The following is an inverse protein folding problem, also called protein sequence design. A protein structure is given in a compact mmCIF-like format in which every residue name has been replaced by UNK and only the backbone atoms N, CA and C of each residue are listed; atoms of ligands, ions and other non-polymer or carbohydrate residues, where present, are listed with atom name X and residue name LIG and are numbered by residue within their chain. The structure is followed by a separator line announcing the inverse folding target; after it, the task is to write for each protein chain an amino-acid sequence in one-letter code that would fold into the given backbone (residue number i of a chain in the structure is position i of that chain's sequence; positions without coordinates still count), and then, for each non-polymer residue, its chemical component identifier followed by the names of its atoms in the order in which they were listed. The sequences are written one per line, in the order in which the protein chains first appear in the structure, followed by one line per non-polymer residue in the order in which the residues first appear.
data_IF_395175123662
#
_entry.id   IF_395175123662
#
_cell.length_a   1.000
_cell.length_b   1.000
_cell.length_c   1.000
_cell.angle_alpha   90.00
_cell.angle_beta   90.00
_cell.angle_gamma   90.00
#
_symmetry.space_group_name_H-M   'P 1'
#
loop_
_entity.id
_entity.type
_entity.pdbx_description
1 polymer ?
#
# COMPACT_ATOMS: atom_id res chain seq x y z
N UNK A 1 -4.64 -1.65 17.37
CA UNK A 1 -4.40 0.01 18.06
C UNK A 1 -3.96 0.83 16.19
N UNK A 2 -3.20 0.29 15.73
CA UNK A 2 -2.69 -0.23 14.36
C UNK A 2 -3.41 -0.41 13.55
N UNK A 3 -4.24 0.48 12.43
CA UNK A 3 -4.58 -0.44 10.99
C UNK A 3 -3.77 -0.30 10.42
N UNK A 4 -2.96 -1.01 10.02
CA UNK A 4 -1.73 -0.95 8.50
C UNK A 4 -2.17 -2.43 7.38
N UNK A 5 -3.66 -2.08 6.63
CA UNK A 5 -3.53 -2.73 5.40
C UNK A 5 -3.70 -2.32 4.12
N UNK A 6 -4.42 -2.62 3.22
CA UNK A 6 -4.92 -1.89 2.16
C UNK A 6 -6.39 -1.45 2.27
N UNK A 7 -6.00 -0.08 2.83
CA UNK A 7 -7.22 0.60 3.37
C UNK A 7 -6.80 2.00 3.05
N UNK A 8 -7.72 2.18 1.92
CA UNK A 8 -7.69 3.50 1.43
C UNK A 8 -8.10 4.44 2.43
N UNK A 9 -7.14 5.50 2.04
CA UNK A 9 -7.43 6.83 3.29
C UNK A 9 -8.47 7.52 2.03
N UNK A 10 -9.88 7.45 2.63
CA UNK A 10 -10.85 8.67 2.26
C UNK A 10 -11.61 8.91 3.23
N UNK A 11 -12.74 10.24 2.36
CA UNK A 11 -12.86 11.16 3.67
C UNK A 11 -13.91 10.45 4.06
N UNK A 12 -14.84 9.31 3.72
CA UNK A 12 -15.91 8.84 4.59
C UNK A 12 -14.99 7.88 5.39
N UNK A 13 -14.12 7.22 5.10
CA UNK A 13 -13.23 6.32 6.30
C UNK A 13 -12.81 7.27 7.59
N UNK A 14 -11.80 8.54 6.98
CA UNK A 14 -11.79 9.47 7.84
C UNK A 14 -12.85 10.16 8.69
N UNK A 15 -13.62 10.90 8.56
CA UNK A 15 -14.81 11.48 8.64
C UNK A 15 -15.82 10.67 9.66
N UNK A 16 -16.21 9.65 9.35
CA UNK A 16 -17.40 8.82 9.76
C UNK A 16 -16.46 7.61 10.51
N UNK A 17 -15.41 6.58 10.19
CA UNK A 17 -15.28 5.46 10.95
C UNK A 17 -14.32 6.17 12.71
N UNK A 18 -14.33 7.35 12.22
CA UNK A 18 -13.46 7.08 13.88
C UNK A 18 -11.36 6.44 13.39
N UNK A 19 -11.77 6.80 11.97
CA UNK A 19 -10.25 6.88 11.89
C UNK A 19 -9.25 7.64 11.57
N UNK A 20 -7.82 7.81 11.88
CA UNK A 20 -7.11 8.75 11.66
C UNK A 20 -5.79 8.31 10.78
N UNK A 21 -5.37 8.50 9.87
CA UNK A 21 -4.98 7.97 8.72
C UNK A 21 -3.18 8.83 9.25
N UNK A 22 -2.42 8.47 9.20
CA UNK A 22 -0.94 8.95 9.23
C UNK A 22 -0.34 9.22 8.13
N UNK A 23 -0.77 8.66 7.12
CA UNK A 23 -0.04 9.00 6.04
C UNK A 23 -0.63 7.92 4.20
N UNK A 24 0.29 8.37 3.48
CA UNK A 24 -0.05 7.29 2.12
C UNK A 24 1.29 6.51 2.44
N UNK A 25 1.31 5.07 3.02
CA UNK A 25 2.48 4.05 2.27
C UNK A 25 2.07 3.63 1.17
N UNK A 26 1.87 3.27 0.29
CA UNK A 26 1.56 2.99 -0.75
C UNK A 26 0.40 3.38 -1.73
N UNK A 27 0.68 4.03 -2.94
CA UNK A 27 -0.17 4.35 -3.72
C UNK A 27 -0.82 3.28 -4.83
N UNK A 28 -1.72 2.79 -4.88
CA UNK A 28 -2.26 1.88 -5.46
C UNK A 28 -3.35 2.42 -6.49
N UNK A 29 -3.90 1.78 -7.11
CA UNK A 29 -4.96 1.52 -8.17
C UNK A 29 -5.82 0.64 -8.17
N UNK A 30 -7.31 0.70 -8.39
CA UNK A 30 -8.09 -0.31 -8.85
C UNK A 30 -7.72 -0.58 -9.81
N UNK A 31 -8.00 -2.28 -10.01
CA UNK A 31 -7.96 -3.06 -11.68
C UNK A 31 -8.96 -4.23 -11.39
N UNK A 32 -8.44 -4.55 -12.30
CA UNK A 32 -9.22 -6.17 -12.80
C UNK A 32 -8.56 -7.09 -12.79
N UNK A 33 -8.84 -8.36 -13.21
CA UNK A 33 -8.25 -9.45 -12.76
C UNK A 33 -9.17 -10.29 -13.44
N UNK A 34 -8.49 -10.98 -14.73
CA UNK A 34 -9.46 -11.78 -15.64
C UNK A 34 -8.40 -13.40 -15.73
N UNK A 35 -9.35 -14.42 -16.59
CA UNK A 35 -8.80 -14.81 -17.09
C UNK A 35 -7.85 -14.52 -18.66
N UNK A 36 -6.63 -15.11 -18.99
CA UNK A 36 -5.94 -14.78 -19.63
C UNK A 36 -6.73 -15.41 -21.29
N UNK A 37 -6.94 -14.64 -22.18
CA UNK A 37 -7.44 -14.94 -23.06
C UNK A 37 -7.76 -13.82 -24.09
N UNK A 38 -9.09 -13.61 -24.15
CA UNK A 38 -9.83 -12.30 -25.35
C UNK A 38 -9.73 -11.05 -24.84
N UNK A 39 -9.92 -11.02 -23.56
CA UNK A 39 -10.13 -9.83 -22.13
C UNK A 39 -8.62 -9.29 -22.39
N UNK A 40 -8.62 -8.52 -22.71
CA UNK A 40 -7.05 -7.59 -22.43
C UNK A 40 -6.94 -6.01 -22.31
N UNK A 41 -8.58 -5.35 -21.56
CA UNK A 41 -8.48 -4.44 -21.60
C UNK A 41 -10.15 -4.07 -20.71
N UNK A 42 -10.12 -3.06 -19.75
CA UNK A 42 -11.52 -2.85 -19.16
C UNK A 42 -12.69 -2.60 -19.77
N UNK A 43 -12.48 -2.29 -20.93
CA UNK A 43 -13.40 -1.85 -21.86
C UNK A 43 -14.21 -2.88 -22.37
N UNK A 44 -13.37 -3.85 -22.18
CA UNK A 44 -14.27 -5.22 -23.07
C UNK A 44 -15.18 -6.11 -21.90
N UNK A 45 -15.07 -5.47 -20.78
CA UNK A 45 -16.04 -6.36 -19.53
C UNK A 45 -17.26 -5.93 -20.20
N UNK A 46 -17.72 -5.36 -21.28
CA UNK A 46 -19.26 -4.92 -21.36
C UNK A 46 -20.50 -5.73 -20.78
N UNK A 47 -20.76 -5.83 -20.17
CA UNK A 47 -21.95 -7.15 -19.40
C UNK A 47 -21.41 -7.93 -18.53
N UNK A 48 -20.30 -8.00 -18.15
CA UNK A 48 -19.27 -8.78 -17.61
C UNK A 48 -19.70 -8.92 -16.04
N UNK A 49 -19.82 -10.72 -15.45
CA UNK A 49 -20.25 -10.11 -14.23
C UNK A 49 -18.54 -9.96 -13.73
N UNK A 50 -18.86 -9.23 -12.39
CA UNK A 50 -17.50 -8.94 -11.52
C UNK A 50 -17.68 -8.89 -9.78
N UNK A 51 -16.77 -9.93 -9.88
CA UNK A 51 -16.46 -10.38 -8.51
C UNK A 51 -16.18 -8.85 -7.80
N UNK A 52 -16.74 -8.35 -6.59
CA UNK A 52 -16.01 -7.44 -5.82
C UNK A 52 -16.14 -7.65 -4.09
N UNK A 53 -15.52 -7.13 -3.16
CA UNK A 53 -16.35 -6.92 -2.00
C UNK A 53 -17.00 -6.28 -1.12
N UNK A 54 -17.86 -6.35 -0.87
CA UNK A 54 -18.80 -5.00 -0.02
C UNK A 54 -18.15 -4.40 0.50
N UNK A 55 -18.87 -3.42 1.37
CA UNK A 55 -18.36 -2.48 1.59
C UNK A 55 -17.10 -1.26 1.62
N UNK A 56 -16.67 -1.78 0.44
CA UNK A 56 -15.25 -0.74 -0.32
C UNK A 56 -15.47 -0.27 -1.07
N UNK A 57 -14.23 0.64 -1.21
CA UNK A 57 -14.08 1.91 -2.44
C UNK A 57 -14.28 1.22 -3.44
N UNK A 58 -13.71 -0.03 -4.00
CA UNK A 58 -13.54 -1.45 -5.09
C UNK A 58 -14.79 -1.19 -5.73
N UNK A 59 -15.95 -1.33 -4.53
CA UNK A 59 -17.05 -1.94 -5.22
C UNK A 59 -17.91 -0.67 -5.41
N UNK A 60 -17.98 0.76 -4.98
CA UNK A 60 -18.54 1.68 -5.72
C UNK A 60 -17.66 2.09 -6.75
N UNK A 61 -16.45 2.32 -7.18
CA UNK A 61 -15.77 2.93 -8.19
C UNK A 61 -16.31 1.71 -9.41
N UNK A 62 -16.52 0.42 -9.32
CA UNK A 62 -16.68 -0.15 -10.29
C UNK A 62 -18.28 0.26 -10.84
N UNK A 63 -19.19 0.54 -10.00
CA UNK A 63 -20.39 0.74 -10.34
C UNK A 63 -20.29 2.13 -10.91
N UNK A 64 -19.54 3.12 -10.60
CA UNK A 64 -19.02 4.59 -10.96
C UNK A 64 -18.42 4.72 -12.08
N UNK A 65 -17.13 3.46 -12.56
CA UNK A 65 -16.55 3.70 -13.80
C UNK A 65 -17.49 2.48 -14.76
N UNK A 66 -18.20 1.43 -14.25
CA UNK A 66 -19.02 0.72 -15.75
C UNK A 66 -20.12 1.63 -15.99
N UNK A 67 -21.00 2.60 -15.05
CA UNK A 67 -21.94 3.81 -15.67
C UNK A 67 -21.01 4.61 -16.39
N UNK A 68 -20.07 5.50 -15.96
CA UNK A 68 -19.11 6.29 -17.06
C UNK A 68 -18.78 6.41 -18.18
N UNK A 69 -18.67 4.59 -18.50
CA UNK A 69 -18.18 4.09 -19.44
C UNK A 69 -19.07 3.31 -20.17
N UNK A 70 -20.62 3.40 -19.64
CA UNK A 70 -21.84 2.79 -19.94
C UNK A 70 -21.26 1.00 -20.49
N UNK A 71 -20.62 0.65 -19.45
CA UNK A 71 -20.13 -1.10 -19.75
C UNK A 71 -21.57 -1.79 -19.41
N UNK A 72 -22.34 -1.47 -18.55
CA UNK A 72 -23.18 -2.44 -17.91
C UNK A 72 -22.70 -3.84 -17.24
N UNK A 73 -21.34 -3.12 -16.38
CA UNK A 73 -21.29 -4.19 -15.16
C UNK A 73 -21.96 -5.19 -14.47
N UNK A 74 -22.14 -6.34 -13.89
CA UNK A 74 -22.67 -6.86 -12.87
C UNK A 74 -22.29 -7.07 -12.02
N UNK A 75 -22.26 -6.16 -10.99
CA UNK A 75 -21.33 -6.49 -9.94
C UNK A 75 -22.22 -8.19 -9.01
N UNK A 76 -20.97 -8.56 -8.33
CA UNK A 76 -21.37 -10.16 -7.86
C UNK A 76 -20.48 -9.67 -6.41
N UNK A 77 -21.26 -9.19 -5.06
CA UNK A 77 -21.00 -8.82 -3.68
C UNK A 77 -20.59 -10.03 -2.95
N UNK A 78 -19.70 -10.26 -2.26
CA UNK A 78 -19.51 -11.02 -1.11
C UNK A 78 -18.97 -9.59 -0.10
N UNK A 79 -19.19 -10.75 1.28
CA UNK A 79 -18.91 -9.98 2.65
C UNK A 79 -17.79 -10.26 2.65
N UNK A 80 -17.05 -11.28 2.23
CA UNK A 80 -15.19 -11.67 3.00
C UNK A 80 -14.29 -11.69 1.67
N UNK A 81 -13.01 -11.27 1.49
CA UNK A 81 -12.25 -11.35 0.58
C UNK A 81 -12.15 -12.93 0.46
N UNK A 82 -12.12 -13.65 1.64
CA UNK A 82 -12.02 -15.44 0.89
C UNK A 82 -13.09 -15.42 0.04
N UNK A 83 -14.12 -15.82 0.32
CA UNK A 83 -16.06 -15.76 -0.64
C UNK A 83 -15.54 -14.95 -1.92
N UNK A 84 -15.23 -13.93 -1.91
CA UNK A 84 -14.61 -13.18 -3.55
C UNK A 84 -14.00 -14.17 -4.45
N UNK A 85 -12.47 -14.53 -3.37
CA UNK A 85 -11.79 -15.24 -4.34
C UNK A 85 -12.24 -16.29 -4.64
N UNK A 86 -13.01 -17.12 -3.61
CA UNK A 86 -13.15 -18.07 -4.03
C UNK A 86 -14.16 -18.27 -4.85
N UNK A 87 -15.28 -17.57 -4.85
CA UNK A 87 -16.09 -17.22 -6.29
C UNK A 87 -15.54 -17.24 -7.50
N UNK A 88 -14.42 -16.32 -7.87
CA UNK A 88 -13.79 -15.83 -8.97
C UNK A 88 -13.10 -17.01 -9.42
N UNK A 89 -12.52 -17.63 -8.75
CA UNK A 89 -11.45 -19.12 -8.99
C UNK A 89 -12.28 -19.92 -9.23
N UNK A 90 -13.37 -20.15 -8.65
CA UNK A 90 -14.61 -21.24 -9.27
C UNK A 90 -15.58 -20.86 -10.77
N UNK A 91 -14.80 -19.73 -11.51
CA UNK A 91 -15.23 -19.41 -12.40
C UNK A 91 -16.92 -18.43 -12.22
N UNK A 92 -17.28 -18.17 -11.16
CA UNK A 92 -18.94 -17.82 -10.71
C UNK A 92 -18.38 -16.43 -11.29
N UNK A 93 -17.63 -15.56 -11.49
CA UNK A 93 -17.48 -14.29 -12.08
C UNK A 93 -16.34 -14.27 -13.25
N UNK A 94 -16.19 -13.66 -14.55
CA UNK A 94 -15.46 -12.92 -15.54
C UNK A 94 -14.13 -12.53 -15.27
N UNK A 95 -14.22 -11.40 -14.17
CA UNK A 95 -13.34 -10.44 -13.49
C UNK A 95 -14.08 -10.79 -12.12
N UNK A 96 -12.66 -10.11 -11.35
CA UNK A 96 -12.21 -9.59 -10.00
C UNK A 96 -12.07 -7.94 -10.27
N UNK A 97 -12.07 -7.76 -9.35
CA UNK A 97 -12.06 -6.50 -8.74
C UNK A 97 -11.53 -5.68 -7.19
N UNK A 98 -10.26 -4.97 -7.61
CA UNK A 98 -10.20 -4.92 -5.87
C UNK A 98 -8.52 -4.10 -6.25
N UNK A 99 -7.61 -3.76 -5.39
CA UNK A 99 -6.37 -3.07 -5.21
C UNK A 99 -5.34 -3.86 -6.53
N UNK A 100 -4.86 -3.00 -7.66
CA UNK A 100 -4.07 -3.80 -8.47
C UNK A 100 -2.82 -4.67 -7.58
N UNK A 101 -2.51 -3.85 -6.69
CA UNK A 101 -1.16 -4.91 -5.76
C UNK A 101 -1.79 -6.11 -4.85
N UNK A 102 -3.33 -5.65 -4.45
CA UNK A 102 -4.01 -7.02 -4.00
C UNK A 102 -4.29 -8.01 -4.92
N UNK A 103 -5.19 -7.92 -5.93
CA UNK A 103 -4.93 -8.87 -7.21
C UNK A 103 -3.42 -9.29 -7.61
N UNK A 104 -2.61 -8.99 -7.36
CA UNK A 104 -0.71 -9.48 -7.65
C UNK A 104 -0.79 -10.42 -6.68
N UNK A 105 -1.14 -10.03 -5.45
CA UNK A 105 -1.15 -10.96 -4.09
C UNK A 105 -2.30 -12.41 -4.56
N UNK A 106 -3.19 -11.94 -4.51
CA UNK A 106 -4.60 -12.97 -4.75
C UNK A 106 -4.61 -13.99 -6.32
N UNK A 107 -3.94 -13.09 -6.97
CA UNK A 107 -3.38 -14.55 -8.37
C UNK A 107 -2.16 -15.29 -7.66
N UNK A 108 -0.80 -14.52 -6.55
CA UNK A 108 0.31 -15.47 -7.14
C UNK A 108 -0.41 -16.52 -5.58
N UNK A 109 -1.14 -16.28 -4.73
CA UNK A 109 -1.94 -16.83 -3.43
C UNK A 109 -2.52 -18.09 -3.65
N UNK A 110 -3.75 -17.61 -4.50
CA UNK A 110 -4.92 -18.08 -4.42
C UNK A 110 -4.98 -19.58 -5.91
N UNK A 111 -4.43 -18.70 -7.03
CA UNK A 111 -4.65 -19.10 -8.44
C UNK A 111 -3.61 -20.45 -8.13
N UNK A 112 -4.29 -21.51 -8.59
CA UNK A 112 -3.61 -22.64 -9.08
C UNK A 112 -2.52 -22.83 -10.14
N UNK A 113 -2.62 -22.17 -11.30
CA UNK A 113 -2.06 -21.49 -12.05
C UNK A 113 -1.52 -20.11 -12.24
N UNK A 114 -0.94 -19.23 -11.79
CA UNK A 114 -1.12 -17.70 -11.62
C UNK A 114 -0.96 -17.21 -13.35
N UNK A 115 -0.32 -17.84 -14.24
CA UNK A 115 -0.17 -17.41 -15.52
C UNK A 115 -1.42 -17.52 -15.94
N UNK A 116 -2.18 -18.14 -16.07
CA UNK A 116 -3.24 -18.33 -16.96
C UNK A 116 -3.97 -17.05 -16.37
N UNK A 117 -3.97 -16.20 -15.33
CA UNK A 117 -4.75 -15.10 -15.23
C UNK A 117 -3.59 -13.73 -15.53
N UNK A 118 -4.61 -12.41 -15.88
CA UNK A 118 -3.79 -11.45 -16.35
C UNK A 118 -4.35 -10.51 -15.51
N UNK A 119 -3.98 -9.49 -15.07
CA UNK A 119 -4.36 -8.06 -14.10
C UNK A 119 -4.52 -6.86 -15.73
N UNK A 120 -5.46 -6.54 -16.02
CA UNK A 120 -5.33 -5.65 -16.29
C UNK A 120 -4.31 -4.08 -16.36
N UNK A 121 -3.76 -3.73 -17.55
CA UNK A 121 -3.24 -2.40 -17.36
C UNK A 121 -3.99 -1.26 -17.01
N UNK A 122 -5.27 -1.16 -16.90
CA UNK A 122 -6.25 0.09 -16.67
C UNK A 122 -6.01 0.12 -14.94
N UNK A 123 -5.66 1.28 -14.38
CA UNK A 123 -6.22 1.48 -13.04
C UNK A 123 -7.76 2.30 -13.38
N UNK A 124 -8.39 1.85 -12.49
CA UNK A 124 -10.08 2.86 -12.51
C UNK A 124 -10.42 4.03 -11.38
N UNK A 125 -9.03 4.01 -10.93
CA UNK A 125 -9.68 4.72 -9.67
C UNK A 125 -8.29 4.79 -8.74
N UNK A 126 -7.80 6.00 -8.21
CA UNK A 126 -7.27 6.33 -6.66
C UNK A 126 -7.07 5.74 -5.73
N UNK A 127 -6.13 4.67 -5.05
CA UNK A 127 -6.35 3.97 -3.80
C UNK A 127 -5.00 4.51 -3.23
N UNK A 128 -4.73 5.65 -2.15
CA UNK A 128 -4.00 6.27 -1.56
C UNK A 128 -3.90 4.81 -0.07
N UNK A 129 -3.44 4.03 0.14
CA UNK A 129 -3.40 3.13 0.88
C UNK A 129 -2.45 3.77 1.94
N UNK A 130 -3.23 3.53 3.26
CA UNK A 130 -2.23 4.10 4.90
C UNK A 130 -2.51 3.50 5.75
N UNK A 131 -1.51 3.57 6.76
CA UNK A 131 -1.82 3.23 8.29
C UNK A 131 -2.82 3.99 8.55
N UNK A 132 -4.02 3.50 9.25
CA UNK A 132 -4.42 4.31 10.86
C UNK A 132 -4.24 3.84 12.18
N UNK A 133 -5.13 4.60 12.57
CA UNK A 133 -4.77 5.02 14.72
C UNK A 133 -6.04 5.19 14.62
N UNK A 134 -6.94 4.87 16.05
CA UNK A 134 -7.98 5.72 16.56
C UNK A 134 -7.67 7.28 16.96
N UNK A 135 -8.96 7.68 16.34
CA UNK A 135 -9.26 9.25 16.88
C UNK A 135 -8.79 9.83 18.08
N UNK A 136 -8.69 10.38 18.96
CA UNK A 136 -8.63 10.93 19.87
C UNK A 136 -7.25 10.68 21.31
N UNK A 137 -6.25 9.62 20.37
CA UNK A 137 -4.90 9.84 20.72
C UNK A 137 -3.64 10.44 20.07
N UNK A 138 -3.55 11.92 20.08
CA UNK A 138 -2.77 12.35 19.24
C UNK A 138 -1.18 12.12 19.46
N UNK A 139 -0.82 11.91 20.85
CA UNK A 139 0.46 11.00 20.65
C UNK A 139 0.52 10.04 19.80
N UNK A 140 0.28 9.08 20.43
CA UNK A 140 0.13 7.39 19.52
C UNK A 140 -0.01 7.99 17.95
N UNK A 141 -1.02 8.61 17.26
CA UNK A 141 -0.76 9.07 16.39
C UNK A 141 0.62 9.39 15.69
N UNK A 142 1.02 10.49 16.07
CA UNK A 142 2.58 11.30 15.81
C UNK A 142 3.77 9.95 15.75
N UNK A 143 3.32 9.40 16.99
CA UNK A 143 4.77 8.38 17.11
C UNK A 143 4.60 7.84 15.73
N UNK A 144 3.44 6.96 14.83
CA UNK A 144 3.16 6.46 14.41
C UNK A 144 3.44 6.95 12.94
N UNK A 145 2.82 7.95 12.61
CA UNK A 145 3.14 8.90 11.21
C UNK A 145 4.94 9.22 11.50
N UNK A 146 5.41 9.91 12.82
CA UNK A 146 7.24 10.09 12.49
C UNK A 146 7.98 8.71 12.06
N UNK A 147 7.69 7.32 12.77
CA UNK A 147 7.98 6.03 12.50
C UNK A 147 7.63 5.87 10.90
N UNK A 148 6.82 5.95 10.05
CA UNK A 148 6.54 5.84 8.84
C UNK A 148 7.65 6.72 8.28
N UNK A 149 7.56 7.89 8.43
CA UNK A 149 8.55 9.31 7.79
C UNK A 149 9.76 8.79 7.81
N UNK A 150 10.10 8.50 9.11
CA UNK A 150 12.02 8.16 9.41
C UNK A 150 11.91 7.16 8.58
N UNK A 151 10.98 5.76 8.51
CA UNK A 151 11.71 5.12 7.26
C UNK A 151 11.96 5.56 5.53
N UNK A 152 10.82 6.15 5.42
CA UNK A 152 11.64 6.70 4.23
C UNK A 152 12.15 7.67 3.93
N UNK A 153 12.73 8.67 5.22
CA UNK A 153 13.80 9.22 4.83
C UNK A 153 15.26 8.43 4.96
N UNK A 154 15.02 7.81 5.36
CA UNK A 154 16.15 6.63 5.60
C UNK A 154 16.80 6.32 4.59
N UNK A 155 15.63 6.23 3.64
CA UNK A 155 15.58 5.79 2.51
C UNK A 155 16.41 7.11 1.61
N UNK A 156 16.23 7.81 1.72
CA UNK A 156 16.99 9.21 1.17
C UNK A 156 18.31 9.37 0.95
N UNK A 157 18.28 9.24 2.37
CA UNK A 157 19.77 8.93 2.66
C UNK A 157 20.89 7.91 2.97
N UNK A 158 20.16 6.54 2.07
CA UNK A 158 20.93 5.21 2.32
C UNK A 158 21.09 4.51 3.13
N UNK A 159 20.42 4.73 4.30
CA UNK A 159 20.11 4.36 5.60
C UNK A 159 19.95 2.83 5.50
N UNK A 160 20.38 1.76 5.35
CA UNK A 160 19.92 0.38 5.01
C UNK A 160 19.58 -0.28 6.62
N UNK A 161 19.08 -1.25 6.78
CA UNK A 161 18.84 -2.52 7.61
C UNK A 161 20.82 -2.93 8.03
N UNK A 162 21.57 -3.16 7.24
CA UNK A 162 22.66 -3.61 6.78
C UNK A 162 23.90 -3.11 7.27
N UNK A 163 23.34 -2.01 7.04
CA UNK A 163 24.37 -0.67 7.56
C UNK A 163 24.11 0.47 8.72
N UNK A 164 22.79 0.47 8.52
CA UNK A 164 22.51 1.07 10.17
C UNK A 164 23.60 1.16 11.38
N UNK A 165 24.12 0.03 11.60
CA UNK A 165 25.02 0.42 12.94
C UNK A 165 26.37 0.80 12.68
N UNK A 166 27.10 0.71 11.42
CA UNK A 166 28.04 1.33 11.17
C UNK A 166 28.36 2.63 10.58
N UNK A 167 26.77 3.21 10.18
CA UNK A 167 26.27 4.44 9.86
C UNK A 167 25.93 5.20 11.43
N UNK A 168 25.53 4.60 12.12
CA UNK A 168 25.06 5.46 13.05
C UNK A 168 26.24 5.52 14.12
N UNK A 169 27.41 4.65 13.88
CA UNK A 169 28.68 4.64 14.76
C UNK A 169 29.84 5.98 13.77
N UNK A 170 29.81 5.93 12.85
CA UNK A 170 30.50 6.63 11.75
C UNK A 170 30.42 7.66 11.09
N UNK A 171 28.89 8.25 11.01
CA UNK A 171 28.67 8.86 9.76
C UNK A 171 28.35 10.65 10.50
N UNK A 172 29.29 11.48 9.28
CA UNK A 172 29.21 12.66 10.18
C UNK A 172 28.24 13.40 8.82
N UNK A 173 27.28 12.75 8.13
CA UNK A 173 26.15 13.58 7.59
C UNK A 173 25.11 14.21 9.22
N UNK A 174 24.77 15.35 9.10
CA UNK A 174 24.30 15.99 10.21
C UNK A 174 22.68 15.08 10.15
N UNK A 175 22.19 15.17 8.95
CA UNK A 175 20.81 14.30 8.68
C UNK A 175 20.73 12.89 9.46
N UNK A 176 21.84 12.43 9.13
CA UNK A 176 22.14 10.85 9.27
C UNK A 176 21.96 10.90 10.56
N UNK A 177 22.51 11.49 11.37
CA UNK A 177 23.06 11.73 12.65
C UNK A 177 21.82 12.02 13.37
N UNK A 178 21.17 12.91 12.96
CA UNK A 178 19.64 13.62 13.75
C UNK A 178 18.65 12.21 13.66
N UNK A 179 18.56 11.72 12.64
CA UNK A 179 17.66 10.49 11.96
C UNK A 179 18.29 8.96 13.33
N UNK A 180 19.78 8.30 13.28
CA UNK A 180 20.17 8.00 14.41
C UNK A 180 20.55 8.13 15.65
N UNK A 181 19.50 9.09 15.95
CA UNK A 181 20.05 10.17 17.54
C UNK A 181 21.28 10.20 18.48
N UNK A 182 21.90 10.54 17.38
CA UNK A 182 23.51 10.35 17.91
C UNK A 182 24.02 12.25 17.95
N UNK A 183 23.53 13.15 17.33
CA UNK A 183 23.33 14.81 17.93
C UNK A 183 21.94 14.81 18.40
N UNK A 184 21.36 14.84 18.51
CA UNK A 184 19.95 15.08 18.62
C UNK A 184 19.01 14.59 19.42
N UNK A 185 17.99 14.50 20.46
CA UNK A 185 17.13 14.11 21.22
C UNK A 185 16.26 14.10 20.66
N UNK A 186 15.42 13.68 19.40
CA UNK A 186 14.38 13.86 18.36
C UNK A 186 13.44 13.15 19.58
N UNK A 187 14.19 11.83 20.19
CA UNK A 187 13.15 11.15 20.71
C UNK A 187 12.03 11.65 21.77
N UNK A 188 12.58 12.86 22.40
CA UNK A 188 12.15 13.46 24.07
C UNK A 188 10.36 13.99 22.76
N UNK A 189 10.42 15.04 21.78
CA UNK A 189 9.24 15.01 21.16
C UNK A 189 8.16 14.16 21.34
N UNK A 190 8.48 13.06 21.00
CA UNK A 190 7.73 11.80 21.49
C UNK A 190 7.37 11.08 22.05
N UNK A 191 7.74 11.09 23.27
CA UNK A 191 7.88 10.36 24.53
C UNK A 191 8.68 9.27 24.25
N UNK A 192 9.73 9.19 23.16
CA UNK A 192 10.53 7.47 23.25
C UNK A 192 11.71 8.10 23.60
N UNK A 193 13.10 7.35 23.20
CA UNK A 193 14.47 6.90 23.87
C UNK A 193 14.81 7.63 22.30
N UNK A 194 16.14 8.34 22.50
CA UNK A 194 17.15 9.10 21.25
C UNK A 194 16.93 8.35 20.31
N UNK A 195 17.24 7.31 19.97
CA UNK A 195 17.71 5.88 19.19
C UNK A 195 16.33 5.55 18.17
N UNK A 196 15.16 6.32 18.71
CA UNK A 196 13.64 5.31 18.24
C UNK A 196 13.70 5.16 16.44
N UNK A 197 14.51 5.92 16.10
CA UNK A 197 14.49 5.71 14.94
C UNK A 197 15.22 4.87 14.02
N UNK A 198 16.38 4.59 14.66
CA UNK A 198 17.41 4.01 14.36
C UNK A 198 17.28 2.45 15.31
N UNK A 199 16.29 2.08 15.98
CA UNK A 199 15.75 0.93 16.33
C UNK A 199 14.55 0.56 15.30
N UNK A 200 14.17 1.22 14.63
CA UNK A 200 12.71 1.00 14.13
C UNK A 200 13.70 0.32 11.99
N UNK A 201 14.58 1.27 12.02
CA UNK A 201 15.60 0.89 10.84
C UNK A 201 16.10 -0.24 11.20
N UNK A 202 16.75 -0.61 12.08
CA UNK A 202 17.20 -1.71 12.34
C UNK A 202 16.45 -3.37 12.45
N UNK A 203 15.27 -2.99 12.83
CA UNK A 203 14.21 -4.16 13.14
C UNK A 203 13.46 -4.22 11.72
N UNK A 204 13.24 -3.66 10.47
CA UNK A 204 12.64 -3.58 9.41
C UNK A 204 13.20 -2.90 8.29
N UNK A 205 14.64 -2.38 8.24
CA UNK A 205 15.13 -1.85 7.09
C UNK A 205 14.22 -0.63 6.73
N UNK A 206 14.68 0.43 5.45
CA UNK A 206 13.93 1.55 5.21
C UNK A 206 12.59 1.23 4.57
N UNK A 207 12.07 2.26 4.06
CA UNK A 207 10.79 1.89 3.26
C UNK A 207 10.91 1.27 1.47
N UNK A 208 12.40 1.27 1.44
CA UNK A 208 12.68 0.91 0.23
C UNK A 208 12.97 -0.75 0.13
N UNK A 209 13.24 -1.22 1.28
CA UNK A 209 14.13 -2.71 1.89
C UNK A 209 12.79 -2.85 1.84
N UNK A 210 11.73 -3.01 2.80
CA UNK A 210 10.38 -3.21 3.06
C UNK A 210 9.29 -3.70 1.80
N UNK A 211 9.64 -2.49 1.22
CA UNK A 211 9.09 -2.53 -0.71
C UNK A 211 9.50 -3.98 -1.15
N UNK A 212 10.45 -3.98 -1.34
CA UNK A 212 11.62 -4.85 -1.85
C UNK A 212 11.22 -6.29 -2.34
N UNK A 213 11.01 -6.28 -0.31
CA UNK A 213 11.00 -7.99 -0.36
C UNK A 213 9.78 -8.50 0.15
N UNK A 214 8.33 -6.94 0.67
CA UNK A 214 7.42 -7.74 0.19
C UNK A 214 6.18 -7.85 -1.13
N UNK A 215 6.76 -6.96 -1.90
CA UNK A 215 6.31 -6.60 -2.87
C UNK A 215 6.56 -6.04 -4.21
N UNK A 216 8.00 -5.97 -4.07
CA UNK A 216 9.05 -5.27 -5.12
C UNK A 216 9.76 -6.93 -5.65
N UNK A 217 10.75 -5.96 -6.65
CA UNK A 217 11.07 -7.40 -7.15
C UNK A 217 12.04 -8.32 -6.88
N UNK A 218 12.18 -8.36 -5.06
CA UNK A 218 12.60 -9.61 -4.43
C UNK A 218 11.31 -10.05 -4.00
N UNK A 219 10.38 -10.19 -4.10
CA UNK A 219 9.17 -10.84 -3.37
C UNK A 219 8.49 -11.81 -4.89
N UNK A 220 7.65 -12.58 -4.89
CA UNK A 220 6.80 -13.29 -5.73
C UNK A 220 5.88 -12.14 -6.35
N UNK A 221 5.58 -11.29 -6.03
CA UNK A 221 5.11 -10.04 -6.83
C UNK A 221 5.61 -9.48 -8.46
N UNK A 222 6.94 -9.35 -7.67
CA UNK A 222 7.65 -8.54 -8.45
C UNK A 222 7.61 -7.18 -9.16
N UNK A 223 6.59 -6.48 -8.51
CA UNK A 223 5.56 -4.83 -8.75
C UNK A 223 6.69 -3.62 -8.95
N UNK A 224 6.46 -2.82 -9.84
CA UNK A 224 7.32 -2.06 -9.53
C UNK A 224 7.12 -1.18 -8.59
N UNK A 225 7.96 -0.28 -8.35
CA UNK A 225 8.02 0.85 -7.20
C UNK A 225 7.40 1.79 -8.08
N UNK A 226 7.17 2.29 -9.03
CA UNK A 226 6.29 3.73 -10.11
C UNK A 226 5.98 4.54 -9.04
N UNK A 227 4.85 5.23 -8.79
CA UNK A 227 4.66 6.18 -7.89
C UNK A 227 4.84 5.83 -6.32
N UNK A 228 5.28 4.56 -5.86
CA UNK A 228 6.00 4.19 -4.32
C UNK A 228 7.58 4.54 -4.66
N UNK A 229 8.03 4.94 -5.68
CA UNK A 229 9.43 5.59 -5.31
C UNK A 229 9.25 6.76 -4.68
N UNK A 230 10.74 6.84 -3.94
CA UNK A 230 10.96 8.66 -3.64
C UNK A 230 11.16 9.74 -4.51
N UNK A 231 10.44 10.66 -4.23
CA UNK A 231 10.17 11.44 -4.75
C UNK A 231 11.54 12.24 -5.37
N UNK A 232 12.63 12.02 -4.80
CA UNK A 232 14.08 12.40 -5.88
C UNK A 232 14.55 11.50 -6.79
N UNK A 233 13.23 10.35 -7.03
CA UNK A 233 13.67 9.35 -8.10
C UNK A 233 11.94 8.97 -8.94
N UNK A 234 11.59 10.57 -8.90
CA UNK A 234 10.12 10.56 -9.54
C UNK A 234 9.22 9.62 -9.05
N UNK A 235 9.08 9.47 -7.63
CA UNK A 235 8.04 8.61 -7.56
C UNK A 235 7.13 9.88 -6.38
N UNK A 236 6.09 9.63 -5.72
CA UNK A 236 5.40 10.04 -4.57
C UNK A 236 5.74 10.28 -3.12
N UNK A 237 6.66 9.08 -3.05
CA UNK A 237 7.38 9.22 -1.32
C UNK A 237 7.75 10.33 -1.10
N UNK A 238 7.56 10.95 -0.39
CA UNK A 238 8.09 12.13 0.35
C UNK A 238 7.68 12.32 1.72
N UNK A 239 8.59 12.60 2.69
CA UNK A 239 8.71 12.71 4.12
C UNK A 239 9.43 14.09 4.46
N UNK A 240 8.69 14.63 5.42
CA UNK A 240 8.95 15.87 6.34
C UNK A 240 10.14 15.25 6.91
N UNK A 241 11.35 16.20 7.08
CA UNK A 241 12.42 15.80 8.02
C UNK A 241 12.27 15.70 9.41
N UNK A 242 12.79 14.39 9.92
CA UNK A 242 13.02 14.25 10.98
C UNK A 242 14.01 15.41 11.54
#
# INVERSE_FOLDING_TARGET
DVLSRNTTNALSRDASLGLHFVGVNYYDGQGFLVNKGKITSAKQLKGATVCVQSGTTTEKNLSDYSKANNLAMKPVVFETLEATNKAYFSGRCQAYTTDASGLASIRNKEADKPDDHLILPELISKEPLGPSVRRGDDEFFTIVKWVVFALREAGEYGISQADVDEMKASSKDPVVQRILGTSEDTGKLLGLDKDWAYRAIKATGNYGEIFERNVGPKSPLKLPRGANNLWNKGGLMYAPPV
#
